data_IF_849772764090
#
_entry.id   IF_849772764090
#
_cell.length_a   1.000
_cell.length_b   1.000
_cell.length_c   1.000
_cell.angle_alpha   90.00
_cell.angle_beta   90.00
_cell.angle_gamma   90.00
#
_symmetry.space_group_name_H-M   'P 1'
#
loop_
_entity.id
_entity.type
_entity.pdbx_description
1 polymer ?
#
# COMPACT_ATOMS: atom_id res chain seq x y z
N UNK A 1 -25.45 -34.16 35.24
CA UNK A 1 -25.59 -32.81 34.60
C UNK A 1 -24.38 -32.33 34.70
N UNK A 2 -23.87 -32.49 33.20
CA UNK A 2 -22.55 -31.80 33.19
C UNK A 2 -22.65 -30.27 32.18
N UNK A 3 -22.98 -29.19 32.54
CA UNK A 3 -22.94 -27.67 31.74
C UNK A 3 -21.55 -27.56 30.86
N UNK A 4 -22.17 -27.54 29.74
CA UNK A 4 -20.96 -27.31 28.70
C UNK A 4 -21.38 -25.71 28.34
N UNK A 5 -20.36 -25.35 28.78
CA UNK A 5 -20.08 -23.20 28.56
C UNK A 5 -19.53 -23.31 27.54
N UNK A 6 -20.11 -22.76 26.77
CA UNK A 6 -19.76 -22.54 25.44
C UNK A 6 -18.85 -21.23 25.28
N UNK A 7 -17.91 -20.78 25.43
CA UNK A 7 -17.20 -19.58 25.16
C UNK A 7 -17.24 -19.37 23.73
N UNK A 8 -18.35 -18.54 23.33
CA UNK A 8 -18.30 -17.58 22.33
C UNK A 8 -17.05 -16.71 22.36
N UNK A 9 -16.17 -16.98 21.67
CA UNK A 9 -14.95 -15.90 21.16
C UNK A 9 -16.06 -14.99 19.83
N UNK A 10 -16.27 -13.83 20.85
CA UNK A 10 -16.22 -12.83 19.87
C UNK A 10 -14.88 -12.44 18.74
N UNK A 11 -14.98 -13.06 17.92
CA UNK A 11 -13.92 -12.68 16.81
C UNK A 11 -14.49 -10.75 16.92
N UNK A 12 -13.83 -9.97 17.56
CA UNK A 12 -13.93 -8.37 17.20
C UNK A 12 -12.79 -8.15 15.73
N UNK A 13 -13.77 -8.05 14.85
CA UNK A 13 -13.06 -8.09 13.62
C UNK A 13 -12.68 -6.00 14.01
N UNK A 14 -11.34 -6.35 13.79
CA UNK A 14 -11.04 -4.91 13.47
C UNK A 14 -11.44 -4.23 12.21
N UNK A 15 -11.47 -3.03 12.25
CA UNK A 15 -11.79 -2.61 10.48
C UNK A 15 -10.86 -2.35 9.95
N UNK A 16 -10.11 -3.56 9.00
CA UNK A 16 -8.87 -3.13 8.31
C UNK A 16 -9.00 -1.97 7.32
N UNK A 17 -9.64 -1.15 7.74
CA UNK A 17 -9.66 0.45 6.57
C UNK A 17 -8.49 1.27 6.87
N UNK A 18 -8.58 1.49 8.45
CA UNK A 18 -7.51 2.35 8.56
C UNK A 18 -5.79 1.48 8.93
N UNK A 19 -5.57 0.11 8.04
CA UNK A 19 -4.35 -0.29 8.31
C UNK A 19 -3.63 0.09 6.94
N UNK A 20 -2.53 0.02 6.85
CA UNK A 20 -1.57 -0.19 5.69
C UNK A 20 -2.02 -1.21 4.72
N UNK A 21 -1.85 -1.29 3.81
CA UNK A 21 -2.11 -2.00 2.86
C UNK A 21 -0.88 -1.99 1.44
N UNK A 22 -0.27 -3.36 0.83
CA UNK A 22 1.07 -3.67 0.14
C UNK A 22 0.70 -4.93 -0.49
N UNK A 23 1.23 -4.66 -1.87
CA UNK A 23 1.45 -5.91 -2.78
C UNK A 23 2.51 -6.84 -2.21
N UNK A 24 2.60 -7.98 -1.76
CA UNK A 24 3.72 -8.87 -1.56
C UNK A 24 3.87 -10.05 -2.65
N UNK A 25 5.08 -9.81 -3.74
CA UNK A 25 5.24 -10.71 -4.67
C UNK A 25 5.92 -11.88 -3.96
N UNK A 26 5.99 -13.18 -4.21
CA UNK A 26 6.63 -14.64 -4.10
C UNK A 26 7.87 -14.46 -3.54
N UNK A 27 8.13 -13.52 -4.69
CA UNK A 27 9.51 -13.33 -5.57
C UNK A 27 9.85 -11.77 -6.24
N UNK A 28 10.79 -11.12 -5.16
CA UNK A 28 11.20 -9.52 -6.10
C UNK A 28 12.30 -10.12 -7.12
N UNK A 29 12.69 -11.02 -7.74
CA UNK A 29 13.67 -11.75 -8.07
C UNK A 29 12.97 -12.62 -9.35
N UNK A 30 12.06 -12.31 -10.04
CA UNK A 30 11.53 -13.49 -10.81
C UNK A 30 12.35 -13.88 -11.56
N UNK A 31 12.24 -15.17 -12.08
CA UNK A 31 12.92 -15.93 -13.71
C UNK A 31 11.73 -15.57 -14.48
N UNK A 32 12.80 -14.94 -15.62
CA UNK A 32 12.45 -14.82 -16.90
C UNK A 32 11.31 -16.47 -17.49
N UNK A 33 9.97 -16.10 -17.80
CA UNK A 33 9.18 -17.01 -18.56
C UNK A 33 8.71 -17.65 -17.47
N UNK A 34 9.14 -17.65 -16.20
CA UNK A 34 8.40 -18.60 -14.93
C UNK A 34 7.42 -17.46 -14.36
N UNK A 35 6.52 -18.23 -13.52
CA UNK A 35 5.23 -17.77 -13.04
C UNK A 35 5.73 -17.49 -11.37
N UNK A 36 5.28 -16.50 -10.98
CA UNK A 36 5.57 -16.01 -9.77
C UNK A 36 4.23 -15.77 -8.85
N UNK A 37 3.66 -15.94 -7.80
CA UNK A 37 2.77 -15.19 -7.04
C UNK A 37 2.51 -14.16 -6.66
N UNK A 38 1.33 -13.40 -6.18
CA UNK A 38 1.08 -12.17 -5.95
C UNK A 38 0.24 -12.13 -4.92
N UNK A 39 0.44 -11.78 -3.60
CA UNK A 39 -0.82 -11.87 -2.64
C UNK A 39 -1.12 -10.15 -2.44
N UNK A 40 -2.04 -9.61 -1.60
CA UNK A 40 -2.62 -8.34 -1.13
C UNK A 40 -2.26 -8.63 0.43
N UNK A 41 -2.31 -7.84 1.33
CA UNK A 41 -1.93 -8.12 2.77
C UNK A 41 -2.62 -6.18 3.30
N UNK A 42 -2.92 -6.47 4.16
CA UNK A 42 -3.68 -5.68 5.74
C UNK A 42 -2.63 -5.95 6.63
N UNK A 43 -2.26 -4.69 6.99
CA UNK A 43 -1.56 -5.29 8.51
C UNK A 43 -0.75 -3.45 9.36
N UNK A 44 0.11 -3.51 9.73
CA UNK A 44 0.99 -2.76 10.73
C UNK A 44 2.12 -2.73 10.36
N UNK A 45 3.23 -2.29 10.66
CA UNK A 45 4.68 -2.38 10.38
C UNK A 45 5.48 -3.22 9.99
N UNK A 46 4.31 -3.12 8.60
CA UNK A 46 4.81 -4.59 7.50
C UNK A 46 4.29 -6.05 7.83
N UNK A 47 3.87 -6.08 8.82
CA UNK A 47 3.18 -7.39 9.30
C UNK A 47 1.36 -6.94 9.49
N UNK A 48 0.68 -8.31 8.49
CA UNK A 48 -0.51 -8.41 8.43
C UNK A 48 -1.25 -9.44 7.77
N UNK A 49 -2.31 -9.93 7.48
CA UNK A 49 -3.24 -11.14 7.01
C UNK A 49 -3.50 -10.34 5.50
N UNK A 50 -3.46 -11.45 5.00
CA UNK A 50 -4.18 -11.62 3.65
C UNK A 50 -5.32 -11.13 3.20
N UNK A 51 -5.23 -10.61 2.35
CA UNK A 51 -6.68 -9.87 1.54
C UNK A 51 -6.76 -10.58 0.45
N UNK A 52 -7.91 -11.74 0.20
CA UNK A 52 -8.34 -12.46 -1.04
C UNK A 52 -8.54 -11.55 -2.12
N UNK A 53 -8.65 -11.58 -3.20
CA UNK A 53 -8.88 -11.13 -4.38
C UNK A 53 -10.26 -10.74 -4.51
N UNK A 54 -10.78 -9.92 -4.62
CA UNK A 54 -11.96 -9.44 -4.67
C UNK A 54 -12.13 -8.34 -6.08
N UNK A 55 -12.97 -9.03 -6.85
CA UNK A 55 -13.49 -8.08 -8.21
C UNK A 55 -14.06 -6.68 -7.81
N UNK A 56 -15.19 -6.75 -6.87
CA UNK A 56 -15.90 -5.72 -6.63
C UNK A 56 -14.53 -4.34 -5.74
N UNK A 57 -13.69 -4.46 -5.00
CA UNK A 57 -12.97 -3.66 -4.71
C UNK A 57 -11.41 -3.24 -5.92
N UNK A 58 -11.37 -4.14 -6.66
CA UNK A 58 -10.52 -3.85 -7.34
C UNK A 58 -10.80 -2.83 -8.60
N UNK A 59 -10.29 -1.52 -8.58
CA UNK A 59 -10.56 -1.02 -9.83
C UNK A 59 -9.08 -1.35 -11.10
N UNK A 60 -8.20 -1.39 -10.41
CA UNK A 60 -7.07 -1.63 -11.21
C UNK A 60 -6.12 -2.56 -10.78
N UNK A 61 -5.65 -4.13 -11.43
CA UNK A 61 -4.44 -4.47 -11.05
C UNK A 61 -3.95 -5.28 -11.90
N UNK A 62 -2.56 -4.29 -12.54
CA UNK A 62 -1.99 -4.76 -13.34
C UNK A 62 -0.49 -4.82 -13.10
N UNK A 63 0.34 -5.34 -14.40
CA UNK A 63 1.79 -5.65 -14.43
C UNK A 63 1.93 -4.58 -15.68
N UNK A 64 3.32 -4.07 -15.30
CA UNK A 64 3.66 -3.40 -16.68
C UNK A 64 5.03 -3.48 -16.27
N UNK A 65 5.73 -4.19 -17.25
CA UNK A 65 6.91 -4.67 -17.81
C UNK A 65 7.60 -4.14 -19.16
N UNK A 66 8.61 -4.59 -19.75
CA UNK A 66 9.07 -4.12 -21.23
C UNK A 66 8.27 -4.20 -22.18
N UNK A 67 7.17 -5.75 -22.36
CA UNK A 67 6.15 -5.77 -23.11
C UNK A 67 5.23 -4.89 -23.04
N UNK A 68 4.84 -4.44 -21.88
CA UNK A 68 4.06 -3.14 -22.20
C UNK A 68 2.94 -3.46 -20.60
N UNK A 69 1.85 -3.00 -20.39
CA UNK A 69 1.04 -3.19 -19.24
C UNK A 69 0.06 -4.46 -19.78
N UNK A 70 -0.27 -5.20 -18.52
CA UNK A 70 -0.89 -6.65 -18.28
C UNK A 70 -1.69 -6.62 -17.25
N UNK A 71 -3.01 -7.22 -17.66
CA UNK A 71 -3.88 -7.24 -16.36
C UNK A 71 -2.89 -8.69 -15.10
N UNK A 72 -3.22 -8.40 -13.94
CA UNK A 72 -2.51 -9.43 -12.87
C UNK A 72 -4.19 -10.25 -13.11
N UNK A 73 -3.91 -11.62 -13.37
CA UNK A 73 -4.86 -12.50 -13.20
C UNK A 73 -5.04 -13.60 -12.08
N UNK A 74 -6.05 -13.84 -11.66
CA UNK A 74 -6.19 -14.23 -10.34
C UNK A 74 -7.21 -15.11 -10.57
N UNK A 75 -8.04 -15.92 -9.18
CA UNK A 75 -9.28 -15.85 -9.05
C UNK A 75 -10.02 -15.58 -7.75
N UNK A 76 -11.24 -15.37 -8.02
CA UNK A 76 -12.38 -14.71 -6.79
C UNK A 76 -12.20 -15.37 -5.33
N UNK A 77 -12.03 -14.37 -4.64
CA UNK A 77 -12.19 -14.69 -3.08
C UNK A 77 -11.19 -15.71 -2.63
N UNK A 78 -9.77 -15.98 -3.61
CA UNK A 78 -8.58 -16.76 -3.14
C UNK A 78 -6.87 -15.87 -2.95
N UNK A 79 -6.42 -16.03 -2.36
CA UNK A 79 -5.03 -15.86 -1.82
C UNK A 79 -4.18 -17.36 -2.64
N UNK A 80 -3.13 -16.73 -3.29
CA UNK A 80 -2.70 -15.48 -3.70
C UNK A 80 -3.93 -14.79 -4.74
N UNK A 81 -3.87 -13.51 -4.80
CA UNK A 81 -4.79 -12.34 -5.44
C UNK A 81 -4.31 -12.44 -7.10
N UNK A 82 -2.89 -12.79 -7.27
CA UNK A 82 -2.39 -12.99 -8.49
C UNK A 82 -1.52 -13.80 -8.92
N UNK A 83 -1.67 -13.95 -10.28
CA UNK A 83 -0.62 -14.88 -10.87
C UNK A 83 0.28 -13.77 -11.99
N UNK A 84 1.74 -13.61 -11.78
CA UNK A 84 2.22 -12.86 -13.17
C UNK A 84 3.00 -13.53 -13.71
N UNK A 85 3.89 -13.44 -15.23
CA UNK A 85 4.79 -13.87 -15.85
C UNK A 85 5.35 -12.87 -16.70
N UNK A 86 6.23 -13.00 -16.02
CA UNK A 86 7.53 -11.91 -16.55
C UNK A 86 8.38 -12.84 -17.87
N UNK A 87 8.15 -12.38 -19.31
CA UNK A 87 8.65 -13.43 -20.69
C UNK A 87 9.80 -13.01 -20.68
N UNK A 88 10.89 -11.45 -20.28
CA UNK A 88 11.87 -11.36 -20.46
C UNK A 88 12.74 -10.93 -19.62
N UNK A 89 13.64 -10.85 -18.92
CA UNK A 89 14.58 -10.29 -18.07
C UNK A 89 14.06 -9.03 -17.83
N UNK A 90 14.26 -8.59 -16.98
CA UNK A 90 13.98 -6.83 -16.57
C UNK A 90 13.21 -6.56 -15.56
N UNK A 91 12.82 -5.07 -15.27
CA UNK A 91 12.42 -4.63 -14.17
C UNK A 91 10.76 -4.56 -14.56
N UNK A 92 9.83 -4.80 -13.55
CA UNK A 92 8.29 -4.85 -13.76
C UNK A 92 7.56 -4.04 -12.28
N UNK A 93 6.80 -3.65 -12.66
CA UNK A 93 6.02 -2.75 -11.51
C UNK A 93 4.56 -3.44 -11.98
N UNK A 94 4.73 -3.74 -10.78
CA UNK A 94 3.12 -4.76 -10.51
C UNK A 94 2.04 -3.47 -9.31
N UNK A 95 0.93 -2.88 -9.85
CA UNK A 95 0.07 -1.95 -9.44
C UNK A 95 -1.11 -2.18 -9.32
N UNK A 96 -1.69 -2.19 -7.72
CA UNK A 96 -2.93 -2.32 -7.41
C UNK A 96 -3.58 -1.09 -7.22
N UNK A 97 -4.80 -0.49 -7.72
CA UNK A 97 -6.12 0.63 -7.44
C UNK A 97 -7.14 0.13 -6.73
N UNK A 98 -7.61 0.02 -5.47
CA UNK A 98 -9.19 0.10 -5.41
C UNK A 98 -9.87 0.52 -5.82
N UNK A 99 -11.42 0.36 -5.57
CA UNK A 99 -12.57 1.41 -5.89
C UNK A 99 -12.64 2.16 -4.59
N UNK A 100 -13.41 3.13 -4.50
CA UNK A 100 -13.92 3.39 -3.27
C UNK A 100 -14.90 2.82 -2.80
N UNK A 101 -14.37 2.90 -0.93
CA UNK A 101 -14.69 1.99 -0.42
C UNK A 101 -15.03 2.63 1.39
N UNK A 102 -16.42 2.65 1.63
CA UNK A 102 -16.98 3.34 2.60
C UNK A 102 -16.07 3.31 3.99
N UNK A 103 -16.09 3.82 4.82
CA UNK A 103 -15.73 3.87 6.53
C UNK A 103 -16.04 4.61 7.67
N UNK A 104 -16.64 3.90 8.42
CA UNK A 104 -16.67 5.01 9.34
C UNK A 104 -15.91 4.87 10.57
N UNK A 105 -15.47 5.54 11.15
CA UNK A 105 -15.13 5.35 12.77
C UNK A 105 -15.24 6.37 13.51
N UNK A 106 -15.42 5.80 14.68
CA UNK A 106 -15.68 6.59 16.00
C UNK A 106 -14.50 7.85 16.24
N UNK A 107 -15.05 8.89 16.74
CA UNK A 107 -14.41 10.43 16.88
C UNK A 107 -12.63 9.61 17.47
N UNK A 108 -12.68 8.93 17.94
CA UNK A 108 -11.65 8.30 19.38
C UNK A 108 -10.54 7.29 18.14
N UNK A 109 -10.95 6.67 17.44
CA UNK A 109 -10.12 5.98 16.32
C UNK A 109 -9.62 6.84 15.03
N UNK A 110 -10.83 7.90 14.69
CA UNK A 110 -10.51 8.72 13.70
C UNK A 110 -9.00 9.75 14.11
N UNK A 111 -9.55 9.65 15.17
CA UNK A 111 -7.94 11.18 16.09
C UNK A 111 -6.95 10.61 16.53
N UNK A 112 -6.99 8.77 16.70
CA UNK A 112 -5.51 8.34 17.13
C UNK A 112 -4.95 8.27 15.19
N UNK A 113 -5.63 7.52 14.50
CA UNK A 113 -5.41 7.46 13.12
C UNK A 113 -4.97 9.00 12.14
N UNK A 114 -5.47 10.10 12.50
CA UNK A 114 -4.67 11.33 12.60
C UNK A 114 -3.60 11.73 12.96
N UNK A 115 -2.85 11.28 14.47
CA UNK A 115 -2.11 11.08 14.60
C UNK A 115 -1.43 10.29 14.34
N UNK A 116 -1.15 9.23 13.99
CA UNK A 116 -0.04 7.83 13.52
C UNK A 116 0.07 8.16 12.56
N UNK A 117 -0.48 8.86 11.67
CA UNK A 117 -0.26 9.03 10.11
C UNK A 117 0.14 10.68 9.75
N UNK A 118 0.53 11.16 10.84
CA UNK A 118 0.94 12.60 10.87
C UNK A 118 -0.08 13.75 10.44
N UNK A 119 -0.92 13.82 9.91
CA UNK A 119 -2.05 14.21 9.48
C UNK A 119 -2.48 15.49 10.19
N UNK A 120 -2.29 17.52 9.41
CA UNK A 120 -2.31 17.93 9.96
C UNK A 120 -3.94 18.67 9.87
N UNK A 121 -4.76 17.91 11.05
CA UNK A 121 -6.62 17.85 10.73
C UNK A 121 -6.88 18.00 12.13
N UNK A 122 -7.77 19.04 12.33
CA UNK A 122 -8.30 19.15 13.31
C UNK A 122 -9.14 17.40 14.05
N UNK A 123 -9.03 17.52 16.10
CA UNK A 123 -9.65 16.52 16.02
C UNK A 123 -11.06 16.23 15.43
N UNK A 124 -12.18 15.24 15.47
CA UNK A 124 -13.18 15.07 15.35
C UNK A 124 -13.94 15.23 16.69
N UNK A 125 -15.09 15.30 16.92
CA UNK A 125 -15.75 15.29 17.94
C UNK A 125 -16.81 14.54 18.68
N UNK A 126 -17.13 13.79 16.76
CA UNK A 126 -18.08 12.57 16.90
C UNK A 126 -17.69 11.89 15.83
N UNK A 127 -18.57 10.84 15.45
CA UNK A 127 -18.20 9.61 13.97
C UNK A 127 -17.99 10.17 12.84
N UNK A 128 -16.74 9.90 12.52
CA UNK A 128 -16.26 10.35 11.30
C UNK A 128 -16.35 9.21 9.82
N UNK A 129 -16.90 9.71 9.05
CA UNK A 129 -17.24 8.83 7.71
C UNK A 129 -16.31 9.78 6.67
N UNK A 130 -15.78 8.74 5.28
CA UNK A 130 -15.26 8.77 4.87
C UNK A 130 -15.02 7.90 3.14
N UNK A 131 -14.21 8.31 2.26
CA UNK A 131 -14.40 6.61 1.24
C UNK A 131 -13.06 6.55 1.81
N UNK A 132 -12.11 5.40 1.68
CA UNK A 132 -10.73 5.50 1.57
C UNK A 132 -10.54 4.49 0.01
N UNK A 133 -9.36 4.97 -0.60
CA UNK A 133 -9.19 4.07 -1.28
C UNK A 133 -7.26 3.66 -1.35
N UNK A 134 -6.85 2.83 -2.22
CA UNK A 134 -5.58 1.76 -2.15
C UNK A 134 -4.66 1.99 -3.19
N UNK A 135 -3.29 2.57 -2.96
CA UNK A 135 -2.88 2.81 -4.33
C UNK A 135 -1.61 1.78 -4.32
N UNK A 136 -1.37 0.87 -4.27
CA UNK A 136 0.30 -0.38 -4.05
C UNK A 136 0.84 -0.62 -4.97
N UNK A 137 1.72 -0.45 -4.93
CA UNK A 137 2.83 -1.05 -6.24
C UNK A 137 3.72 -1.60 -5.73
N UNK A 138 4.20 -2.64 -6.55
CA UNK A 138 5.60 -3.62 -5.99
C UNK A 138 6.74 -3.45 -7.54
N UNK A 139 8.11 -3.47 -6.88
CA UNK A 139 8.90 -3.66 -8.35
C UNK A 139 9.41 -4.90 -7.92
N UNK A 140 10.00 -5.47 -9.18
CA UNK A 140 10.19 -6.79 -8.72
C UNK A 140 11.01 -6.76 -10.46
N UNK A 141 12.36 -7.70 -10.19
CA UNK A 141 13.04 -8.09 -11.16
C UNK A 141 14.15 -6.57 -10.76
N UNK A 142 15.17 -6.37 -12.00
CA UNK A 142 16.28 -5.54 -12.00
C UNK A 142 16.16 -5.11 -13.08
N UNK A 143 16.73 -3.79 -13.60
CA UNK A 143 16.65 -3.18 -14.61
C UNK A 143 16.14 -1.48 -13.96
N UNK A 144 16.35 -0.69 -15.60
CA UNK A 144 15.31 0.62 -15.22
C UNK A 144 14.00 0.90 -16.03
N UNK A 145 13.47 2.18 -15.23
CA UNK A 145 11.84 2.44 -15.47
C UNK A 145 11.30 1.87 -14.38
N UNK A 146 12.26 1.77 -12.84
CA UNK A 146 11.56 1.73 -11.44
C UNK A 146 10.68 3.17 -11.14
N UNK A 147 11.02 4.42 -11.74
CA UNK A 147 10.34 5.56 -11.51
C UNK A 147 9.54 6.07 -12.80
N UNK A 148 8.94 5.05 -13.39
CA UNK A 148 8.09 5.16 -14.24
C UNK A 148 6.51 5.22 -13.28
N UNK A 149 5.61 6.09 -13.57
CA UNK A 149 4.39 6.53 -13.05
C UNK A 149 3.40 5.73 -13.80
N UNK A 150 2.32 4.75 -12.81
CA UNK A 150 1.36 4.38 -12.83
C UNK A 150 0.25 5.27 -13.02
N UNK A 151 -0.14 6.33 -13.14
CA UNK A 151 -1.09 7.71 -13.47
C UNK A 151 -1.75 7.64 -11.96
N UNK A 152 -1.40 7.36 -10.68
CA UNK A 152 -2.89 6.98 -9.35
C UNK A 152 -2.93 8.26 -9.14
N UNK A 153 -4.07 8.96 -8.93
CA UNK A 153 -4.28 9.80 -7.76
C UNK A 153 -3.27 10.68 -6.77
N UNK A 154 -3.27 9.28 -6.09
CA UNK A 154 -1.98 9.24 -5.14
C UNK A 154 -0.78 8.22 -5.12
N UNK A 155 0.51 8.78 -5.19
CA UNK A 155 1.22 7.78 -5.69
C UNK A 155 2.88 7.99 -5.25
N UNK A 156 3.25 6.85 -5.03
CA UNK A 156 5.15 7.04 -4.42
C UNK A 156 5.56 6.37 -5.93
N UNK A 157 6.75 7.02 -6.17
CA UNK A 157 7.21 6.58 -7.37
C UNK A 157 8.72 6.82 -6.75
N UNK A 158 9.49 5.63 -6.95
CA UNK A 158 11.02 5.73 -6.37
C UNK A 158 12.15 6.72 -7.68
N UNK A 159 12.95 7.80 -7.07
CA UNK A 159 14.02 7.95 -7.63
C UNK A 159 15.25 7.16 -8.12
N UNK A 160 14.78 6.39 -6.73
CA UNK A 160 16.38 5.19 -6.99
C UNK A 160 15.64 4.25 -5.87
N UNK A 161 16.33 2.79 -5.83
CA UNK A 161 15.92 1.59 -4.86
C UNK A 161 16.84 1.84 -3.64
N UNK A 162 17.65 3.11 -3.41
CA UNK A 162 18.20 3.08 -2.09
C UNK A 162 17.46 4.22 -1.04
N UNK A 163 16.19 4.29 -1.41
CA UNK A 163 15.40 4.83 -0.23
C UNK A 163 15.07 6.65 -0.59
N UNK A 164 15.50 6.95 -2.19
CA UNK A 164 14.48 8.01 -2.51
C UNK A 164 13.64 8.18 -3.28
N UNK A 165 12.32 8.59 -3.05
CA UNK A 165 11.14 8.93 -3.43
C UNK A 165 10.65 9.96 -3.74
N UNK A 166 9.80 10.41 -4.65
CA UNK A 166 8.87 11.27 -4.99
C UNK A 166 7.18 11.06 -4.40
N UNK A 167 6.50 11.62 -4.00
CA UNK A 167 5.34 11.63 -3.69
C UNK A 167 4.59 12.87 -4.59
N UNK A 168 3.40 11.83 -5.44
CA UNK A 168 2.38 12.60 -6.07
C UNK A 168 0.84 12.89 -5.56
N UNK A 169 0.49 13.81 -5.76
CA UNK A 169 -1.22 13.78 -5.66
C UNK A 169 -1.85 14.74 -6.59
N UNK A 170 -2.68 13.88 -7.28
CA UNK A 170 -3.46 14.51 -8.70
C UNK A 170 -2.59 14.62 -10.15
N UNK A 171 -1.26 14.08 -9.96
CA UNK A 171 0.22 14.38 -11.08
C UNK A 171 0.66 15.71 -10.54
N UNK A 172 0.90 16.56 -9.15
CA UNK A 172 1.75 17.05 -9.07
C UNK A 172 2.43 16.42 -8.12
N UNK A 173 3.97 16.97 -8.04
CA UNK A 173 4.55 16.82 -6.42
C UNK A 173 3.45 17.31 -5.36
N UNK A 174 3.56 16.64 -3.91
CA UNK A 174 3.33 16.63 -2.92
C UNK A 174 3.90 17.05 -1.50
N UNK A 175 4.01 18.70 -1.18
CA UNK A 175 4.81 18.67 -0.22
C UNK A 175 4.46 18.66 1.56
N UNK A 176 4.92 18.54 2.19
CA UNK A 176 4.79 17.96 3.28
C UNK A 176 4.23 16.56 3.97
N UNK A 177 3.62 15.84 3.15
CA UNK A 177 3.38 14.38 2.99
C UNK A 177 4.63 13.55 4.40
N UNK A 178 3.38 13.41 5.25
CA UNK A 178 4.35 12.09 6.04
C UNK A 178 4.46 11.07 5.01
N UNK A 179 5.90 10.32 4.92
CA UNK A 179 6.32 9.35 4.43
C UNK A 179 7.20 8.45 5.30
N UNK A 180 6.72 7.33 5.31
CA UNK A 180 7.05 6.09 5.95
C UNK A 180 8.06 4.89 5.46
N UNK A 181 9.48 4.88 5.66
CA UNK A 181 9.90 3.64 5.14
C UNK A 181 9.72 2.27 6.25
N UNK A 182 10.28 1.38 5.86
CA UNK A 182 9.58 0.42 6.95
C UNK A 182 10.33 -0.86 6.54
N UNK A 183 11.31 -1.43 7.09
CA UNK A 183 12.03 -3.17 6.68
C UNK A 183 11.20 -3.96 7.19
N UNK A 184 11.04 -5.33 6.39
CA UNK A 184 9.79 -6.25 6.44
C UNK A 184 10.71 -7.25 7.59
N UNK A 185 12.03 -7.51 7.66
CA UNK A 185 12.54 -8.40 8.95
C UNK A 185 12.99 -7.51 9.93
N UNK A 186 13.05 -6.35 10.28
CA UNK A 186 13.09 -5.94 11.31
C UNK A 186 12.35 -4.28 11.21
N UNK A 187 11.25 -4.32 11.48
CA UNK A 187 10.34 -3.49 12.37
C UNK A 187 10.73 -2.03 12.68
N UNK A 188 11.94 -2.33 13.57
CA UNK A 188 12.57 -1.36 14.51
C UNK A 188 12.96 -0.48 13.68
N UNK A 189 13.24 -1.00 12.51
CA UNK A 189 14.11 -0.09 10.85
C UNK A 189 13.29 0.66 10.31
N UNK A 190 12.53 1.52 11.56
CA UNK A 190 11.33 2.65 10.74
C UNK A 190 11.94 3.41 10.55
N UNK A 191 11.63 4.59 9.34
CA UNK A 191 11.95 5.69 9.36
C UNK A 191 10.79 6.37 8.77
N UNK A 192 10.91 7.80 9.10
CA UNK A 192 9.69 9.05 8.74
C UNK A 192 10.47 10.19 8.72
N UNK A 193 9.66 10.85 7.38
CA UNK A 193 10.66 11.85 7.25
C UNK A 193 9.13 12.76 5.97
N UNK A 194 9.15 14.06 5.95
CA UNK A 194 8.49 15.00 5.31
C UNK A 194 9.02 15.08 3.88
N UNK A 195 8.05 14.92 2.74
CA UNK A 195 8.31 15.26 1.72
C UNK A 195 8.47 17.15 1.52
N UNK A 196 9.86 17.72 0.67
CA UNK A 196 10.10 18.27 0.91
C UNK A 196 8.97 19.42 -0.65
N UNK A 197 9.00 20.51 -0.58
CA UNK A 197 7.98 21.22 -1.45
C UNK A 197 8.16 20.67 -3.15
N UNK A 198 8.86 19.99 -3.42
CA UNK A 198 8.96 19.11 -4.84
C UNK A 198 8.88 17.91 -4.55
N UNK A 199 8.13 17.40 -3.23
CA UNK A 199 7.26 16.27 -3.43
C UNK A 199 8.79 15.20 -2.60
N UNK A 200 10.10 15.78 -2.83
CA UNK A 200 10.77 14.33 -2.03
C UNK A 200 11.10 14.29 -0.86
N UNK A 201 11.29 12.80 -1.15
CA UNK A 201 11.86 12.07 0.50
C UNK A 201 12.91 11.57 0.30
N UNK A 202 14.19 11.53 1.09
CA UNK A 202 15.38 10.59 0.93
C UNK A 202 15.65 9.87 2.07
N UNK A 203 15.53 8.65 2.09
CA UNK A 203 15.87 7.64 3.20
C UNK A 203 17.53 7.26 3.26
N UNK A 204 18.03 7.07 4.30
CA UNK A 204 19.18 5.97 4.41
C UNK A 204 18.59 4.91 4.29
N UNK A 205 18.27 4.01 3.67
CA UNK A 205 17.99 2.45 3.98
C UNK A 205 19.28 1.55 4.49
N UNK A 206 19.01 1.19 6.12
CA UNK A 206 20.84 0.89 6.70
C UNK A 206 20.96 -1.05 5.98
N UNK A 207 19.87 -1.03 5.29
CA UNK A 207 20.03 -2.95 4.66
C UNK A 207 19.35 -3.25 3.86
N UNK A 208 19.95 -4.54 3.03
CA UNK A 208 19.61 -5.27 2.20
C UNK A 208 18.31 -5.58 2.38
N UNK A 209 17.54 -6.05 1.27
CA UNK A 209 15.77 -6.66 1.77
C UNK A 209 14.73 -5.91 1.10
N UNK A 210 13.93 -6.58 1.95
CA UNK A 210 12.90 -5.98 1.51
C UNK A 210 11.85 -4.69 1.87
N UNK A 211 11.51 -3.30 1.30
CA UNK A 211 11.28 -2.38 2.23
C UNK A 211 9.65 -2.10 1.93
N UNK A 212 8.90 -1.77 2.63
CA UNK A 212 7.82 -1.16 1.90
C UNK A 212 7.82 0.68 2.46
N UNK A 213 7.25 1.05 1.52
CA UNK A 213 7.60 2.84 1.80
C UNK A 213 5.78 3.06 1.52
N UNK A 214 5.45 3.80 2.81
CA UNK A 214 4.26 4.07 2.63
C UNK A 214 3.46 5.82 3.12
N UNK A 215 2.33 6.23 2.50
CA UNK A 215 2.14 7.33 3.05
C UNK A 215 0.58 7.61 2.55
N UNK A 216 0.00 8.40 3.45
CA UNK A 216 -1.85 8.73 3.76
C UNK A 216 -1.72 10.36 3.49
N UNK A 217 -2.91 10.29 2.48
CA UNK A 217 -3.38 11.67 2.29
C UNK A 217 -4.53 12.11 2.63
N UNK A 218 -5.08 12.86 3.28
CA UNK A 218 -6.52 13.11 3.89
C UNK A 218 -6.99 14.39 3.29
N UNK A 219 -7.73 14.37 2.24
CA UNK A 219 -8.84 15.55 1.84
C UNK A 219 -9.87 15.48 2.12
N UNK A 220 -10.48 16.99 1.80
CA UNK A 220 -12.18 16.96 2.07
C UNK A 220 -12.52 17.92 0.54
N UNK A 221 -13.67 17.65 0.18
CA UNK A 221 -14.04 18.00 -0.72
C UNK A 221 -15.54 18.03 -0.82
N UNK A 222 -16.40 19.42 -0.83
CA UNK A 222 -17.70 19.19 -0.61
C UNK A 222 -18.33 18.86 0.18
N UNK A 223 -17.67 18.30 1.33
CA UNK A 223 -18.09 18.29 3.01
C UNK A 223 -17.68 16.36 2.94
N UNK A 224 -17.26 15.67 1.71
CA UNK A 224 -16.91 14.73 1.63
C UNK A 224 -15.36 14.04 2.09
N UNK A 225 -15.14 13.18 3.24
CA UNK A 225 -13.67 12.79 3.41
C UNK A 225 -13.62 11.74 2.50
N UNK A 226 -12.02 11.52 2.20
CA UNK A 226 -11.50 11.06 1.05
C UNK A 226 -10.05 10.44 1.82
N UNK A 227 -9.77 9.37 2.57
CA UNK A 227 -8.09 9.23 2.33
C UNK A 227 -7.48 8.58 1.17
N UNK A 228 -6.52 8.52 1.01
CA UNK A 228 -5.96 7.90 -0.12
C UNK A 228 -4.66 7.14 0.69
N UNK A 229 -4.19 6.16 0.16
CA UNK A 229 -3.55 5.38 1.11
C UNK A 229 -2.29 4.83 0.24
N UNK A 230 -1.18 5.31 -0.20
CA UNK A 230 -0.03 4.86 -1.09
C UNK A 230 0.59 3.86 -0.09
N UNK A 231 1.41 2.94 -1.13
CA UNK A 231 2.35 1.66 -0.83
C UNK A 231 3.07 1.35 -1.73
N UNK A 232 4.70 1.33 -1.34
CA UNK A 232 5.65 0.96 -2.56
C UNK A 232 6.24 -0.07 -1.87
N UNK A 233 6.44 -1.32 -2.59
CA UNK A 233 7.41 -2.49 -2.03
C UNK A 233 7.97 -2.66 -2.76
N UNK A 234 9.19 -3.16 -2.32
CA UNK A 234 10.59 -3.30 -3.39
C UNK A 234 11.71 -4.12 -2.37
N UNK A 235 12.99 -4.89 -3.34
CA UNK A 235 13.70 -5.69 -2.92
C UNK A 235 15.10 -4.81 -2.84
N UNK A 236 15.78 -3.87 -2.08
CA UNK A 236 17.14 -3.09 -2.24
C UNK A 236 18.24 -4.17 -2.13
#
# INVERSE_FOLDING_TARGET
>A
MISRWLCVVACVAVPAAAHDFWIEPSTFRPEAGKTFTVSLLVGQDFAGDVVPRSAQLIESFTVRDGGGEHPVNGFENQDPAGYVRIDRPGLAIIGYHSKANPLELSAEKFNEFVRQEGLSIPPATGPHREHFFRYAKSIVGRGEGFDRRLGYRFEIVPESLDGRVRIYFEGKPLANALVTAIHRDDPNARMSARSDPSGRVRFALPRNGVWLIKSVHLIQNRGEWKSLWASLTFER
#
